data_IF_448447423484
#
_entry.id   IF_448447423484
#
_cell.length_a   1.000
_cell.length_b   1.000
_cell.length_c   1.000
_cell.angle_alpha   90.00
_cell.angle_beta   90.00
_cell.angle_gamma   90.00
#
_symmetry.space_group_name_H-M   'P 1'
#
loop_
_entity.id
_entity.type
_entity.pdbx_description
1 polymer ?
#
# COMPACT_ATOMS: atom_id res chain seq x y z
N UNK A 1 1.70 -0.78 4.79
CA UNK A 1 1.34 -1.19 6.07
C UNK A 1 1.26 -2.57 6.64
N UNK A 2 0.36 -3.02 5.75
CA UNK A 2 -0.26 -4.35 5.71
C UNK A 2 0.93 -5.43 5.52
N UNK A 3 1.39 -5.55 4.32
CA UNK A 3 2.80 -6.45 4.05
C UNK A 3 4.06 -6.42 5.20
N UNK A 4 4.33 -5.08 5.11
CA UNK A 4 5.23 -4.62 6.07
C UNK A 4 5.39 -5.13 7.28
N UNK A 5 4.22 -4.65 8.37
CA UNK A 5 4.17 -4.33 9.72
C UNK A 5 3.41 -5.39 9.88
N UNK A 6 2.39 -6.12 9.53
CA UNK A 6 1.43 -7.12 10.01
C UNK A 6 1.84 -8.73 8.87
N UNK A 7 2.64 -8.80 8.36
CA UNK A 7 2.53 -9.85 7.22
C UNK A 7 1.77 -10.56 6.33
N UNK A 8 1.05 -9.59 5.98
CA UNK A 8 -0.56 -9.45 5.54
C UNK A 8 -0.17 -9.26 3.56
N UNK A 9 0.37 -10.42 3.31
CA UNK A 9 0.06 -10.20 1.47
C UNK A 9 -1.13 -9.91 0.98
N UNK A 10 -1.48 -8.70 0.48
CA UNK A 10 -2.66 -8.57 -0.37
C UNK A 10 -2.40 -8.13 -1.24
N UNK A 11 -3.17 -8.72 -2.50
CA UNK A 11 -3.07 -8.13 -4.14
C UNK A 11 -4.30 -7.78 -4.19
N UNK A 12 -5.35 -7.48 -3.58
CA UNK A 12 -6.82 -6.95 -3.72
C UNK A 12 -6.54 -5.56 -3.14
N UNK A 13 -5.67 -4.60 -3.31
CA UNK A 13 -5.66 -3.31 -2.46
C UNK A 13 -5.94 -2.16 -3.78
N UNK A 14 -5.91 -2.78 -4.93
CA UNK A 14 -6.61 -1.86 -5.87
C UNK A 14 -7.86 -1.69 -5.67
N UNK A 15 -8.86 -3.05 -5.56
CA UNK A 15 -10.21 -3.16 -5.49
C UNK A 15 -10.91 -1.41 -4.47
N UNK A 16 -10.40 -1.28 -3.23
CA UNK A 16 -10.75 -0.27 -2.19
C UNK A 16 -10.23 1.11 -2.63
N UNK A 17 -8.98 1.13 -3.30
CA UNK A 17 -8.23 2.63 -4.89
C UNK A 17 -9.27 2.69 -6.03
N UNK A 18 -9.50 1.36 -6.50
CA UNK A 18 -10.84 2.03 -7.66
C UNK A 18 -12.35 2.30 -7.32
N UNK A 19 -12.63 1.49 -6.26
CA UNK A 19 -14.17 2.33 -5.57
C UNK A 19 -13.99 3.23 -5.27
N UNK A 20 -13.12 4.02 -4.29
CA UNK A 20 -12.67 5.46 -3.91
C UNK A 20 -12.49 6.63 -5.00
N UNK A 21 -12.16 5.74 -6.53
CA UNK A 21 -11.88 6.89 -7.70
C UNK A 21 -13.23 6.64 -7.94
N UNK A 22 -13.89 5.24 -8.63
CA UNK A 22 -15.24 5.38 -8.93
C UNK A 22 -16.31 6.46 -8.48
N UNK A 23 -16.04 6.33 -7.01
CA UNK A 23 -17.50 7.21 -6.58
C UNK A 23 -17.14 8.83 -6.63
N UNK A 24 -16.12 9.20 -6.84
CA UNK A 24 -15.51 10.76 -7.24
C UNK A 24 -15.17 10.62 -8.26
N UNK A 25 -15.22 9.93 -9.12
CA UNK A 25 -15.04 10.35 -10.74
C UNK A 25 -16.83 10.22 -11.51
N UNK A 26 -17.63 9.20 -10.88
CA UNK A 26 -19.02 9.31 -11.20
C UNK A 26 -19.59 10.72 -10.34
N UNK A 27 -19.43 10.88 -9.01
CA UNK A 27 -20.33 12.58 -9.25
C UNK A 27 -19.63 13.32 -9.71
N UNK A 28 -18.40 13.45 -10.47
CA UNK A 28 -17.76 14.60 -10.93
C UNK A 28 -17.83 14.80 -12.57
N UNK A 29 -18.23 13.27 -12.93
CA UNK A 29 -19.37 13.22 -14.24
C UNK A 29 -20.41 13.72 -14.41
N UNK A 30 -21.30 13.39 -13.59
CA UNK A 30 -22.78 13.39 -13.20
C UNK A 30 -22.66 14.87 -13.27
N UNK A 31 -21.91 15.52 -12.46
CA UNK A 31 -21.98 17.51 -12.22
C UNK A 31 -21.65 17.71 -13.58
N UNK A 32 -20.96 17.43 -14.51
CA UNK A 32 -20.25 17.50 -15.55
C UNK A 32 -21.74 17.75 -16.48
N UNK A 33 -22.06 16.70 -17.03
CA UNK A 33 -23.24 16.46 -17.51
C UNK A 33 -24.30 16.97 -17.56
N UNK A 34 -24.40 17.69 -15.88
CA UNK A 34 -25.54 18.45 -15.85
C UNK A 34 -25.11 19.99 -16.21
N UNK A 35 -24.00 20.29 -16.04
CA UNK A 35 -23.73 21.76 -16.92
C UNK A 35 -23.61 21.81 -18.10
N UNK A 36 -23.00 20.85 -19.51
CA UNK A 36 -22.72 20.63 -20.16
C UNK A 36 -23.53 19.51 -21.27
N UNK A 37 -24.93 19.53 -22.17
CA UNK A 37 -25.70 18.77 -22.12
C UNK A 37 -24.84 17.91 -23.20
N UNK A 38 -24.85 16.57 -23.27
CA UNK A 38 -24.41 15.64 -24.30
C UNK A 38 -24.41 15.91 -25.63
N UNK A 39 -23.97 15.00 -26.43
CA UNK A 39 -24.41 15.70 -27.49
C UNK A 39 -25.37 15.12 -28.06
N UNK A 40 -26.03 14.34 -27.18
CA UNK A 40 -27.62 13.85 -27.68
C UNK A 40 -28.69 14.68 -26.96
N UNK A 41 -28.27 15.70 -26.17
CA UNK A 41 -29.08 16.68 -25.53
C UNK A 41 -29.81 16.43 -23.75
N UNK A 42 -28.96 15.65 -23.62
CA UNK A 42 -29.20 15.01 -22.29
C UNK A 42 -28.76 15.42 -20.96
N UNK A 43 -28.90 15.48 -19.98
CA UNK A 43 -28.82 15.94 -18.74
C UNK A 43 -27.65 14.19 -17.60
N UNK A 44 -27.54 13.37 -18.33
CA UNK A 44 -26.70 12.33 -17.62
C UNK A 44 -25.58 12.29 -18.63
N UNK A 45 -24.66 11.17 -18.14
CA UNK A 45 -23.39 11.10 -18.37
C UNK A 45 -23.73 9.89 -19.92
N UNK A 46 -23.04 10.88 -20.50
CA UNK A 46 -23.04 9.70 -21.89
C UNK A 46 -22.72 8.26 -22.52
N UNK A 47 -22.27 7.46 -21.09
CA UNK A 47 -22.53 5.94 -21.26
C UNK A 47 -23.07 5.34 -20.87
N UNK A 48 -24.38 5.61 -19.73
CA UNK A 48 -25.73 5.97 -19.21
C UNK A 48 -26.58 6.35 -20.73
N UNK A 49 -26.33 7.38 -21.39
CA UNK A 49 -27.09 7.25 -22.82
C UNK A 49 -26.84 6.10 -23.88
N UNK A 50 -25.51 6.34 -23.99
CA UNK A 50 -25.14 4.62 -24.96
C UNK A 50 -25.49 3.40 -24.37
N UNK A 51 -25.99 3.16 -23.20
CA UNK A 51 -27.09 2.04 -22.81
C UNK A 51 -28.20 1.97 -22.75
N UNK A 52 -28.76 3.25 -23.30
CA UNK A 52 -30.21 3.55 -23.07
C UNK A 52 -30.83 3.79 -21.80
N UNK A 53 -30.22 4.78 -20.63
CA UNK A 53 -30.44 5.11 -20.18
C UNK A 53 -30.85 6.62 -20.31
N UNK A 54 -32.56 6.88 -19.85
CA UNK A 54 -32.58 8.49 -20.24
C UNK A 54 -32.86 9.25 -18.96
N UNK A 55 -33.04 8.53 -17.58
CA UNK A 55 -32.88 9.32 -16.69
C UNK A 55 -32.12 8.70 -15.26
N UNK A 56 -31.44 9.92 -14.59
CA UNK A 56 -30.74 9.39 -13.74
C UNK A 56 -30.76 8.60 -12.70
N UNK A 57 -30.15 7.67 -12.89
CA UNK A 57 -31.02 6.70 -11.17
C UNK A 57 -31.19 7.01 -10.08
N UNK A 58 -32.25 6.69 -9.09
CA UNK A 58 -32.26 7.13 -7.98
C UNK A 58 -31.50 7.18 -7.17
N UNK A 59 -30.92 5.89 -7.04
CA UNK A 59 -29.45 5.84 -6.10
C UNK A 59 -28.09 6.58 -6.14
N UNK A 60 -28.28 6.71 -7.55
CA UNK A 60 -27.09 8.23 -7.92
C UNK A 60 -27.26 9.19 -7.69
N UNK A 61 -28.50 9.82 -7.43
CA UNK A 61 -28.83 11.04 -7.48
C UNK A 61 -28.04 11.70 -6.13
N UNK A 62 -27.90 11.14 -4.83
CA UNK A 62 -26.89 11.67 -3.62
C UNK A 62 -25.87 12.05 -4.59
N UNK A 63 -24.92 11.75 -5.17
CA UNK A 63 -23.99 11.57 -6.10
C UNK A 63 -23.59 13.04 -6.63
N UNK A 64 -24.79 13.44 -7.00
CA UNK A 64 -24.45 15.14 -7.23
C UNK A 64 -23.58 15.83 -6.12
N UNK A 65 -24.05 15.34 -5.39
CA UNK A 65 -23.43 16.50 -3.73
C UNK A 65 -21.89 15.38 -4.11
N UNK A 66 -20.54 16.78 -4.35
CA UNK A 66 -18.90 16.19 -4.81
C UNK A 66 -18.88 15.28 -2.75
N UNK A 67 -19.05 16.45 -1.49
CA UNK A 67 -18.98 16.24 -0.51
C UNK A 67 -19.72 15.10 -0.24
N UNK A 68 -20.66 14.51 -0.36
CA UNK A 68 -21.10 13.19 -0.49
C UNK A 68 -20.63 11.83 -0.80
N UNK A 69 -20.17 12.29 -2.34
CA UNK A 69 -19.28 11.52 -3.18
C UNK A 69 -18.08 10.84 -2.78
N UNK A 70 -17.51 12.06 -1.89
CA UNK A 70 -16.24 11.95 -0.99
C UNK A 70 -16.30 10.75 0.15
N UNK A 71 -17.24 10.94 0.78
CA UNK A 71 -17.74 10.47 2.19
C UNK A 71 -18.02 9.41 1.74
N UNK A 72 -19.01 8.41 0.72
CA UNK A 72 -18.82 7.39 0.29
C UNK A 72 -17.66 6.71 -0.49
N UNK A 73 -17.21 7.40 -0.91
CA UNK A 73 -15.35 6.69 -1.23
C UNK A 73 -14.62 6.26 -0.47
N UNK A 74 -14.63 6.52 0.88
CA UNK A 74 -13.76 6.41 1.77
C UNK A 74 -14.45 5.41 2.78
N UNK A 75 -15.59 5.48 2.74
CA UNK A 75 -16.56 4.93 4.12
C UNK A 75 -17.30 3.11 3.50
N UNK A 76 -17.41 3.47 1.81
CA UNK A 76 -17.58 2.25 1.31
C UNK A 76 -16.73 0.85 1.16
N UNK A 77 -15.31 1.25 0.77
CA UNK A 77 -14.28 0.60 0.76
C UNK A 77 -13.98 0.13 1.75
N UNK A 78 -13.83 1.15 2.80
CA UNK A 78 -13.26 0.68 4.40
C UNK A 78 -14.30 -0.33 4.86
N UNK A 79 -15.76 -0.43 5.22
CA UNK A 79 -16.37 -0.99 5.29
C UNK A 79 -16.36 -2.71 4.38
N UNK A 80 -15.76 -2.39 3.43
CA UNK A 80 -16.01 -3.84 2.72
C UNK A 80 -14.68 -4.17 2.47
N UNK A 81 -13.50 -3.31 3.47
CA UNK A 81 -12.53 -4.08 4.07
C UNK A 81 -12.96 -4.75 4.98
N UNK A 82 -13.36 -4.19 5.97
CA UNK A 82 -13.97 -4.58 7.37
C UNK A 82 -14.71 -5.75 7.34
N UNK A 83 -15.51 -5.85 6.51
CA UNK A 83 -16.43 -7.52 6.11
C UNK A 83 -15.36 -8.21 5.58
N UNK A 84 -14.86 -8.25 4.87
CA UNK A 84 -13.62 -8.93 4.26
C UNK A 84 -13.03 -9.23 5.14
N UNK A 85 -12.23 -8.30 6.22
CA UNK A 85 -11.07 -9.28 7.27
C UNK A 85 -12.02 -9.95 8.05
N UNK A 86 -13.19 -9.71 8.80
CA UNK A 86 -13.97 -10.05 9.20
C UNK A 86 -13.86 -11.74 8.77
N UNK A 87 -14.52 -11.92 7.69
CA UNK A 87 -14.76 -13.20 7.21
C UNK A 87 -13.31 -13.91 7.13
N UNK A 88 -12.45 -13.02 7.04
CA UNK A 88 -10.92 -14.18 6.41
C UNK A 88 -10.31 -14.23 7.58
N UNK A 89 -10.31 -13.35 8.42
CA UNK A 89 -8.91 -13.11 9.34
C UNK A 89 -9.76 -13.81 10.78
N UNK A 90 -10.98 -13.81 10.98
CA UNK A 90 -11.49 -14.11 12.24
C UNK A 90 -11.34 -15.78 12.00
N UNK A 91 -11.48 -16.41 10.64
CA UNK A 91 -11.66 -17.94 10.32
C UNK A 91 -9.87 -18.32 10.30
N UNK A 92 -8.64 -17.48 10.81
CA UNK A 92 -7.78 -18.10 10.83
C UNK A 92 -7.03 -18.24 9.52
N UNK A 93 -7.42 -17.64 7.60
CA UNK A 93 -6.69 -17.66 7.34
C UNK A 93 -5.94 -16.79 6.44
N UNK A 94 -4.79 -16.82 6.31
CA UNK A 94 -3.43 -15.91 6.27
C UNK A 94 -2.62 -16.61 5.36
N UNK A 95 -1.63 -15.60 4.46
CA UNK A 95 -0.20 -16.09 4.12
C UNK A 95 -0.89 -16.10 2.39
N UNK A 96 -0.35 -17.15 1.81
CA UNK A 96 -0.88 -17.05 0.56
C UNK A 96 -1.99 -17.38 0.40
N UNK A 97 -3.27 -18.26 1.19
CA UNK A 97 -4.32 -18.16 1.03
C UNK A 97 -5.47 -16.71 1.28
N UNK A 98 -4.82 -15.67 1.87
CA UNK A 98 -5.27 -14.22 1.63
C UNK A 98 -4.77 -13.56 0.56
N UNK A 99 -3.52 -14.32 -0.01
CA UNK A 99 -3.77 -13.21 -1.24
C UNK A 99 -4.23 -13.79 -2.60
N UNK A 100 -4.55 -15.39 -2.50
CA UNK A 100 -5.31 -15.63 -3.32
C UNK A 100 -6.79 -14.92 -3.57
N UNK A 101 -7.34 -15.00 -2.75
CA UNK A 101 -8.75 -14.57 -1.96
C UNK A 101 -8.81 -12.92 -2.54
N UNK A 102 -7.92 -12.09 -1.89
CA UNK A 102 -7.77 -10.75 -2.31
C UNK A 102 -7.55 -10.57 -3.37
N UNK A 103 -6.88 -11.55 -4.45
CA UNK A 103 -6.84 -11.50 -6.30
C UNK A 103 -8.47 -11.40 -6.73
N UNK A 104 -8.81 -12.88 -5.92
CA UNK A 104 -10.10 -13.26 -6.57
C UNK A 104 -11.26 -11.62 -6.40
N UNK A 105 -10.75 -10.96 -5.30
CA UNK A 105 -11.72 -10.23 -4.75
C UNK A 105 -11.80 -9.04 -6.00
N UNK A 106 -10.57 -8.98 -6.46
CA UNK A 106 -9.91 -7.42 -7.74
C UNK A 106 -10.49 -8.53 -9.16
N UNK A 107 -10.60 -9.44 -9.07
CA UNK A 107 -11.24 -10.05 -10.41
C UNK A 107 -12.51 -9.56 -10.08
N UNK A 108 -13.17 -10.16 -9.50
CA UNK A 108 -14.69 -9.49 -9.58
C UNK A 108 -15.12 -8.45 -9.52
N UNK A 109 -14.16 -7.63 -9.16
CA UNK A 109 -14.85 -6.60 -9.20
C UNK A 109 -14.32 -5.50 -10.41
N UNK A 110 -13.58 -5.88 -11.27
CA UNK A 110 -13.19 -5.51 -12.48
C UNK A 110 -14.49 -6.07 -13.07
N UNK A 111 -14.38 -7.39 -13.31
CA UNK A 111 -15.69 -8.27 -14.17
C UNK A 111 -17.12 -7.17 -13.95
N UNK A 112 -17.13 -7.10 -12.62
CA UNK A 112 -18.09 -6.36 -12.24
C UNK A 112 -18.19 -4.89 -13.10
N UNK A 113 -17.32 -4.40 -12.50
CA UNK A 113 -17.05 -3.30 -13.64
C UNK A 113 -17.89 -3.37 -15.02
N UNK A 114 -17.22 -4.12 -15.80
CA UNK A 114 -17.10 -4.37 -17.05
C UNK A 114 -18.84 -4.75 -17.79
N UNK A 115 -19.22 -5.54 -16.60
CA UNK A 115 -20.38 -5.91 -17.21
C UNK A 115 -21.81 -5.21 -17.34
N UNK A 116 -20.98 -3.77 -16.02
CA UNK A 116 -22.37 -3.25 -15.49
C UNK A 116 -22.25 -1.92 -16.14
N UNK A 117 -21.69 -1.92 -17.64
CA UNK A 117 -21.63 -0.64 -18.11
C UNK A 117 -22.29 0.71 -18.68
N UNK A 118 -23.95 0.03 -17.94
CA UNK A 118 -24.62 1.68 -18.43
C UNK A 118 -24.14 2.59 -16.77
N UNK A 119 -23.72 1.65 -15.37
CA UNK A 119 -23.51 2.47 -14.63
C UNK A 119 -21.78 3.00 -14.26
N UNK A 120 -21.12 1.71 -14.83
CA UNK A 120 -19.71 2.41 -14.68
C UNK A 120 -18.66 2.92 -15.47
N UNK A 121 -19.45 2.58 -16.99
CA UNK A 121 -18.98 3.35 -18.11
C UNK A 121 -17.83 2.37 -18.61
N UNK A 122 -17.84 0.93 -17.95
CA UNK A 122 -17.83 -0.33 -18.52
C UNK A 122 -16.01 -0.31 -18.72
N UNK A 123 -16.13 -0.63 -20.24
CA UNK A 123 -14.60 -1.15 -20.50
C UNK A 123 -13.83 -0.11 -20.73
N UNK A 124 -14.93 1.14 -21.78
CA UNK A 124 -14.03 2.67 -21.54
C UNK A 124 -13.75 3.40 -20.43
N UNK A 125 -13.98 2.81 -19.21
CA UNK A 125 -13.93 3.71 -18.26
C UNK A 125 -15.28 4.96 -17.92
N UNK A 126 -14.98 5.52 -16.82
CA UNK A 126 -15.68 7.31 -16.64
C UNK A 126 -14.45 8.39 -17.40
N UNK A 127 -14.73 8.57 -18.69
CA UNK A 127 -13.99 10.00 -19.14
C UNK A 127 -14.67 11.43 -19.63
N UNK A 128 -13.81 12.40 -19.21
CA UNK A 128 -14.09 13.42 -19.92
C UNK A 128 -15.23 14.00 -19.30
N UNK A 129 -14.60 14.50 -17.92
CA UNK A 129 -15.39 15.28 -16.70
C UNK A 129 -14.33 16.41 -16.17
N UNK A 130 -14.63 17.50 -15.27
CA UNK A 130 -13.95 18.17 -15.14
C UNK A 130 -13.03 17.78 -13.96
N UNK A 131 -11.68 17.98 -14.24
CA UNK A 131 -10.60 17.55 -13.77
C UNK A 131 -10.25 18.51 -12.84
N UNK A 132 -9.50 18.63 -11.33
CA UNK A 132 -8.61 19.44 -10.89
C UNK A 132 -7.66 19.70 -10.89
N UNK A 133 -7.32 19.23 -11.87
CA UNK A 133 -5.42 19.27 -12.55
C UNK A 133 -5.23 20.51 -12.35
N UNK A 134 -5.10 21.27 -11.05
CA UNK A 134 -4.14 22.32 -10.56
C UNK A 134 -3.12 22.38 -10.06
N UNK A 135 -2.35 23.89 -9.81
CA UNK A 135 -1.54 23.76 -8.61
C UNK A 135 -1.56 23.94 -7.45
N UNK A 136 -3.18 23.79 -7.34
CA UNK A 136 -3.81 24.20 -5.63
C UNK A 136 -3.85 22.46 -5.23
N UNK A 137 -4.52 21.94 -5.91
CA UNK A 137 -5.05 20.65 -6.04
C UNK A 137 -3.77 19.56 -5.54
N UNK A 138 -2.71 20.20 -6.60
CA UNK A 138 -1.38 19.19 -6.02
C UNK A 138 -1.16 19.25 -4.24
N UNK A 139 -1.32 20.47 -4.32
CA UNK A 139 -0.88 20.54 -2.38
C UNK A 139 -2.06 20.31 -1.95
N UNK A 140 -2.92 19.68 -2.05
CA UNK A 140 -4.35 18.98 -1.39
C UNK A 140 -3.04 17.61 -1.19
N UNK A 141 -3.09 17.09 -2.73
CA UNK A 141 -2.84 15.86 -2.43
C UNK A 141 -1.00 15.58 -2.03
N UNK A 142 -0.21 16.36 -1.89
CA UNK A 142 0.75 16.46 -0.98
C UNK A 142 0.65 16.40 0.41
N UNK A 143 -0.76 16.97 0.94
CA UNK A 143 -0.72 17.34 2.12
C UNK A 143 -1.76 15.79 2.55
N UNK A 144 -2.84 15.59 1.81
CA UNK A 144 -3.04 14.37 2.16
C UNK A 144 -2.07 12.99 2.63
N UNK A 145 -0.94 12.70 1.11
CA UNK A 145 0.13 12.11 1.34
C UNK A 145 1.02 12.05 2.43
N UNK A 146 1.67 13.41 2.67
CA UNK A 146 2.25 13.73 4.30
C UNK A 146 1.49 13.19 5.40
N UNK A 147 0.09 13.64 5.43
CA UNK A 147 -0.98 12.71 6.22
C UNK A 147 -0.95 11.85 6.63
N UNK A 148 -1.15 10.94 5.55
CA UNK A 148 -0.96 9.09 5.83
C UNK A 148 0.46 8.85 5.93
N UNK A 149 1.45 9.60 5.48
CA UNK A 149 3.08 9.46 6.31
C UNK A 149 2.91 9.03 7.53
N UNK A 150 2.74 10.62 8.57
CA UNK A 150 2.50 10.39 9.73
C UNK A 150 1.80 9.62 10.17
N UNK A 151 0.79 9.57 9.79
CA UNK A 151 -0.80 8.50 10.09
C UNK A 151 -0.21 7.15 10.39
N UNK A 152 0.85 7.22 9.25
CA UNK A 152 1.79 5.40 8.96
C UNK A 152 2.42 5.61 10.50
N UNK A 153 3.70 6.60 10.32
CA UNK A 153 4.54 6.63 11.09
C UNK A 153 4.11 6.53 12.67
N UNK A 154 3.03 6.96 12.97
CA UNK A 154 2.56 7.37 14.66
C UNK A 154 1.60 5.86 15.16
N UNK A 155 1.44 5.36 13.66
CA UNK A 155 0.81 3.45 14.03
C UNK A 155 1.47 2.69 13.98
N UNK A 156 2.94 2.51 13.43
CA UNK A 156 4.28 1.73 13.24
C UNK A 156 4.53 2.38 14.82
N UNK A 157 5.05 3.16 15.32
CA UNK A 157 6.05 3.20 16.34
C UNK A 157 4.89 3.10 17.82
N UNK A 158 4.04 2.94 17.68
CA UNK A 158 2.83 2.92 18.78
C UNK A 158 2.59 1.24 19.22
N UNK A 159 2.07 1.31 20.28
CA UNK A 159 1.76 -0.36 21.04
C UNK A 159 1.08 -1.19 19.83
N UNK A 160 -0.22 -0.48 19.11
CA UNK A 160 -0.65 -1.62 18.29
C UNK A 160 0.49 -1.83 16.98
N UNK A 161 1.41 -0.87 16.85
CA UNK A 161 2.55 -1.27 15.21
C UNK A 161 3.53 -2.60 15.95
N UNK A 162 3.63 -2.30 17.72
CA UNK A 162 4.90 -3.34 18.28
C UNK A 162 4.17 -4.90 18.39
N UNK A 163 2.94 -4.98 18.50
CA UNK A 163 1.90 -5.72 18.35
C UNK A 163 2.05 -6.34 16.76
N UNK A 164 1.81 -6.05 16.16
CA UNK A 164 1.39 -5.92 14.53
C UNK A 164 2.80 -6.82 14.12
N UNK A 165 3.79 -6.34 14.72
CA UNK A 165 5.58 -7.29 14.08
C UNK A 165 5.44 -8.12 14.82
N UNK A 166 4.86 -8.19 16.47
CA UNK A 166 4.85 -9.85 16.65
C UNK A 166 3.80 -10.52 16.43
N UNK A 167 2.87 -10.01 15.65
CA UNK A 167 1.92 -11.15 15.26
C UNK A 167 2.48 -11.36 13.38
N UNK A 168 3.39 -10.41 13.01
CA UNK A 168 4.19 -10.78 11.89
C UNK A 168 5.23 -11.60 11.84
N UNK A 169 5.96 -11.98 13.00
CA UNK A 169 7.10 -12.90 12.85
C UNK A 169 6.57 -14.10 13.57
N UNK A 170 5.62 -13.90 14.59
CA UNK A 170 4.84 -15.30 14.97
C UNK A 170 3.47 -14.88 15.65
N UNK A 171 2.52 -15.46 14.74
CA UNK A 171 0.93 -15.22 15.16
C UNK A 171 0.48 -16.25 16.34
N UNK A 172 1.03 -17.21 16.41
CA UNK A 172 1.02 -18.51 17.63
C UNK A 172 1.16 -17.80 19.26
N UNK A 173 2.98 -17.59 18.72
CA UNK A 173 3.34 -16.76 19.76
C UNK A 173 1.99 -15.51 20.44
N UNK A 174 2.12 -14.73 19.88
CA UNK A 174 1.08 -13.41 20.10
C UNK A 174 0.03 -13.59 20.49
N UNK A 175 -0.93 -15.13 19.87
CA UNK A 175 -2.18 -15.47 20.68
C UNK A 175 -1.86 -16.20 22.34
N UNK A 176 -0.77 -16.80 22.48
CA UNK A 176 -0.01 -17.43 23.72
C UNK A 176 -0.03 -15.58 24.89
N UNK A 177 0.36 -14.98 24.02
CA UNK A 177 0.52 -13.74 25.34
C UNK A 177 -0.87 -13.05 25.17
N UNK A 178 -2.14 -13.35 24.73
CA UNK A 178 -3.22 -12.89 25.21
C UNK A 178 -3.88 -12.01 24.33
N UNK A 179 -3.14 -11.88 23.01
CA UNK A 179 -3.53 -11.00 22.13
C UNK A 179 -4.36 -11.15 20.61
N UNK A 180 -5.23 -10.79 20.43
CA UNK A 180 -6.35 -11.18 19.67
C UNK A 180 -5.76 -10.84 18.38
N UNK A 181 -5.20 -11.72 17.38
CA UNK A 181 -4.39 -11.77 16.40
C UNK A 181 -5.06 -10.72 15.22
N UNK A 182 -6.52 -11.56 15.34
CA UNK A 182 -7.68 -11.29 13.99
C UNK A 182 -8.12 -9.87 13.86
N UNK A 183 -8.32 -8.74 15.60
CA UNK A 183 -9.09 -7.81 15.74
C UNK A 183 -7.81 -7.01 14.93
N UNK A 184 -5.95 -7.32 15.32
CA UNK A 184 -4.89 -6.10 15.33
C UNK A 184 -4.95 -6.46 13.27
N UNK A 185 -5.24 -7.61 13.00
CA UNK A 185 -5.24 -7.92 11.12
C UNK A 185 -6.39 -6.98 10.45
N UNK A 186 -7.79 -7.25 10.93
CA UNK A 186 -8.93 -6.88 10.46
C UNK A 186 -8.71 -5.04 10.73
N UNK A 187 -8.21 -4.85 11.89
CA UNK A 187 -7.90 -3.03 11.82
C UNK A 187 -6.59 -2.49 10.97
N UNK A 188 -5.75 -3.10 10.90
CA UNK A 188 -4.34 -2.46 10.00
C UNK A 188 -4.95 -2.58 8.10
N UNK A 189 -5.80 -3.72 8.09
CA UNK A 189 -6.13 -3.96 7.05
C UNK A 189 -7.51 -2.73 6.51
N UNK A 190 -8.39 -2.23 7.29
CA UNK A 190 -9.34 -1.59 7.48
C UNK A 190 -8.36 0.14 6.91
N UNK A 191 -7.51 0.30 7.84
CA UNK A 191 -6.89 1.28 7.86
C UNK A 191 -5.93 1.73 6.66
N UNK A 192 -5.60 0.68 5.83
CA UNK A 192 -4.96 0.27 4.63
C UNK A 192 -5.98 0.48 3.41
N UNK A 193 -7.14 -0.24 3.13
CA UNK A 193 -8.26 0.13 3.00
C UNK A 193 -8.49 2.02 2.66
N UNK A 194 -8.64 2.26 3.81
CA UNK A 194 -9.17 3.64 3.97
C UNK A 194 -8.41 4.49 2.76
N UNK A 195 -6.66 4.37 3.13
CA UNK A 195 -5.56 5.19 2.70
C UNK A 195 -5.69 4.89 1.00
N UNK A 196 -6.07 3.67 0.30
CA UNK A 196 -6.00 3.29 -0.54
C UNK A 196 -7.06 3.77 -1.72
N UNK A 197 -8.20 4.15 -0.65
CA UNK A 197 -9.51 4.57 -1.20
C UNK A 197 -9.30 6.18 -1.52
N UNK A 198 -8.96 6.63 -0.23
CA UNK A 198 -8.65 8.42 -0.18
C UNK A 198 -7.57 8.67 -1.68
N UNK A 199 -6.56 7.72 -1.91
CA UNK A 199 -5.75 7.74 -2.84
C UNK A 199 -6.41 7.60 -4.28
N UNK A 200 -6.88 7.12 -4.42
CA UNK A 200 -8.20 6.28 -5.92
C UNK A 200 -8.98 8.20 -5.70
N UNK A 201 -9.66 8.90 -4.66
CA UNK A 201 -10.38 9.46 -4.45
C UNK A 201 -9.45 10.80 -5.57
N UNK A 202 -8.16 11.05 -4.98
CA UNK A 202 -7.45 11.94 -5.31
C UNK A 202 -6.69 11.60 -6.27
N UNK A 203 -6.45 10.81 -7.31
CA UNK A 203 -6.62 10.08 -8.28
C UNK A 203 -7.42 10.30 -9.45
N UNK A 204 -8.64 10.13 -9.42
CA UNK A 204 -9.76 10.42 -9.98
C UNK A 204 -10.06 12.06 -10.49
N UNK A 205 -9.88 12.70 -9.21
CA UNK A 205 -10.29 13.85 -9.56
C UNK A 205 -8.91 14.64 -10.45
N UNK A 206 -7.74 14.31 -9.95
CA UNK A 206 -6.53 14.70 -11.05
C UNK A 206 -6.22 14.39 -12.61
N UNK A 207 -6.15 13.13 -12.71
CA UNK A 207 -6.30 12.45 -13.54
C UNK A 207 -7.67 12.57 -15.03
N UNK A 208 -8.81 12.37 -14.28
CA UNK A 208 -9.56 12.80 -14.78
C UNK A 208 -10.03 11.48 -16.26
N UNK A 209 -9.80 10.51 -15.47
CA UNK A 209 -10.26 8.87 -15.70
C UNK A 209 -10.07 8.08 -15.22
N UNK A 210 -10.76 6.74 -14.98
CA UNK A 210 -10.50 5.83 -14.33
C UNK A 210 -11.23 4.65 -14.85
N UNK A 211 -10.86 3.51 -14.70
CA UNK A 211 -10.90 2.78 -15.78
C UNK A 211 -10.83 1.21 -14.80
N UNK A 212 -11.68 0.12 -15.45
CA UNK A 212 -11.84 -1.39 -14.69
C UNK A 212 -10.26 -1.60 -14.15
N UNK A 213 -8.97 -1.36 -15.10
CA UNK A 213 -7.60 -1.14 -14.97
C UNK A 213 -7.65 -0.81 -13.68
N UNK A 214 -7.40 -0.01 -13.24
CA UNK A 214 -7.37 1.35 -12.01
C UNK A 214 -7.93 0.09 -10.85
N UNK A 215 -8.81 -0.56 -11.02
CA UNK A 215 -9.39 -1.69 -9.45
C UNK A 215 -8.76 -2.82 -9.67
N UNK A 216 -8.21 -3.56 -11.16
CA UNK A 216 -7.79 -4.97 -11.78
C UNK A 216 -6.58 -5.24 -10.49
N UNK A 217 -6.43 -6.82 -10.48
CA UNK A 217 -5.28 -7.43 -10.20
C UNK A 217 -3.94 -6.82 -10.59
N UNK A 218 -3.73 -6.06 -11.47
CA UNK A 218 -2.40 -5.79 -12.51
C UNK A 218 -2.03 -4.76 -11.54
N UNK A 219 -2.98 -3.67 -11.10
CA UNK A 219 -2.76 -2.33 -10.71
C UNK A 219 -2.17 -3.16 -9.25
N UNK A 220 -2.88 -3.52 -8.38
CA UNK A 220 -2.29 -4.36 -7.25
C UNK A 220 -1.15 -5.29 -7.23
N UNK A 221 -0.94 -5.79 -7.85
CA UNK A 221 0.33 -6.42 -8.38
C UNK A 221 1.72 -5.25 -8.36
N UNK A 222 0.95 -4.37 -9.34
CA UNK A 222 2.39 -3.08 -9.72
C UNK A 222 2.96 -2.28 -7.88
N UNK A 223 1.54 -1.86 -7.30
CA UNK A 223 1.76 -1.72 -5.96
C UNK A 223 2.71 -2.37 -5.21
N UNK A 224 2.06 -3.67 -5.03
CA UNK A 224 3.50 -4.80 -4.88
C UNK A 224 4.56 -5.12 -5.04
N UNK A 225 4.82 -4.40 -6.31
CA UNK A 225 6.31 -4.36 -6.72
C UNK A 225 6.79 -3.07 -6.44
N UNK A 226 6.26 -2.05 -6.60
CA UNK A 226 6.82 -0.33 -5.82
C UNK A 226 6.95 -0.81 -4.51
N UNK A 227 6.51 -1.97 -3.76
CA UNK A 227 6.45 -1.72 -2.31
C UNK A 227 7.51 -2.40 -2.18
N UNK A 228 7.67 -3.52 -2.48
CA UNK A 228 8.81 -4.75 -2.47
C UNK A 228 10.49 -3.64 -3.20
N UNK A 229 10.30 -2.99 -4.53
CA UNK A 229 11.85 -2.33 -4.76
C UNK A 229 11.94 -1.27 -4.06
N UNK A 230 11.19 -0.30 -2.77
CA UNK A 230 11.77 0.49 -2.60
C UNK A 230 11.79 0.11 -0.40
N UNK A 231 11.20 -1.23 -0.33
CA UNK A 231 11.74 -1.71 0.82
C UNK A 231 10.30 -2.00 1.71
N UNK A 232 9.94 -2.92 1.84
CA UNK A 232 8.36 -3.31 2.60
C UNK A 232 8.69 -3.72 4.19
N UNK A 233 9.98 -3.09 4.84
CA UNK A 233 9.79 -3.19 6.20
C UNK A 233 9.71 -1.71 6.77
N UNK A 234 9.32 -0.54 5.76
CA UNK A 234 10.41 0.75 5.68
C UNK A 234 8.48 1.40 5.16
N UNK A 235 8.03 2.73 6.25
CA UNK A 235 6.99 4.02 5.46
C UNK A 235 7.43 4.39 4.31
N UNK A 236 9.07 4.72 4.53
CA UNK A 236 9.66 5.36 3.32
C UNK A 236 9.60 4.75 2.19
N UNK A 237 9.86 3.68 2.01
CA UNK A 237 10.15 2.56 1.00
C UNK A 237 9.27 2.41 -0.07
N UNK A 238 7.68 2.30 0.01
CA UNK A 238 6.88 2.32 -1.09
C UNK A 238 7.36 3.68 -1.74
N UNK A 239 6.96 4.98 -0.93
CA UNK A 239 7.08 6.25 -1.85
C UNK A 239 8.46 6.36 -2.46
N UNK A 240 9.30 5.78 -2.22
CA UNK A 240 10.61 5.42 -2.63
C UNK A 240 10.99 4.60 -3.67
N UNK A 241 9.65 3.36 -3.81
CA UNK A 241 9.91 2.60 -4.69
C UNK A 241 8.89 2.92 -6.28
N UNK A 242 7.97 3.33 -5.86
CA UNK A 242 6.56 4.02 -6.48
C UNK A 242 7.51 5.11 -7.48
N UNK A 243 8.20 6.04 -6.47
CA UNK A 243 9.32 7.46 -7.79
C UNK A 243 9.94 6.60 -8.33
N UNK A 244 10.67 5.40 -8.08
CA UNK A 244 11.59 4.68 -9.06
C UNK A 244 11.27 4.31 -10.04
N UNK A 245 10.14 3.63 -9.96
CA UNK A 245 9.19 2.61 -10.68
C UNK A 245 8.91 3.62 -11.81
N UNK A 246 8.03 4.62 -10.96
CA UNK A 246 6.94 4.86 -12.66
C UNK A 246 7.85 6.32 -12.72
N UNK A 247 8.93 6.45 -12.24
CA UNK A 247 9.96 7.63 -13.32
C UNK A 247 10.78 6.30 -14.19
N UNK A 248 10.92 5.48 -13.94
CA UNK A 248 11.94 4.72 -14.69
C UNK A 248 10.46 4.25 -16.44
N UNK A 249 9.60 4.09 -15.80
CA UNK A 249 8.45 3.93 -16.84
C UNK A 249 7.92 5.04 -17.47
N UNK A 250 8.59 6.40 -16.95
CA UNK A 250 8.48 7.78 -17.56
C UNK A 250 9.32 7.62 -18.48
N UNK A 251 10.25 6.74 -18.49
CA UNK A 251 11.81 7.52 -19.14
C UNK A 251 11.82 6.13 -20.70
N UNK A 252 11.24 4.96 -19.97
CA UNK A 252 11.40 3.85 -21.04
C UNK A 252 9.97 3.63 -21.83
N UNK A 253 9.12 3.76 -21.35
CA UNK A 253 7.94 3.93 -22.12
C UNK A 253 7.94 4.51 -23.92
N UNK A 254 8.37 5.38 -23.82
CA UNK A 254 8.97 5.97 -25.43
C UNK A 254 9.61 5.05 -26.11
N UNK A 255 10.46 4.12 -25.63
CA UNK A 255 11.28 3.26 -26.26
C UNK A 255 11.16 2.21 -26.23
N UNK A 256 10.33 1.51 -25.33
CA UNK A 256 10.01 0.21 -25.15
C UNK A 256 8.69 -0.53 -24.55
N UNK A 257 8.02 0.60 -24.79
CA UNK A 257 6.06 0.49 -24.44
C UNK A 257 5.69 -1.17 -24.71
N UNK A 258 6.08 -1.68 -25.55
CA UNK A 258 5.59 -3.06 -25.64
C UNK A 258 6.05 -4.36 -24.75
N UNK A 259 7.40 -4.11 -24.27
CA UNK A 259 8.02 -4.72 -23.20
C UNK A 259 8.02 -4.31 -22.22
N UNK A 260 7.20 -3.30 -21.14
CA UNK A 260 7.47 -2.88 -19.96
C UNK A 260 6.84 -3.58 -19.39
N UNK A 261 5.19 -4.67 -19.80
CA UNK A 261 4.90 -5.25 -18.80
C UNK A 261 6.25 -6.75 -18.50
N UNK A 262 6.74 -7.06 -19.54
CA UNK A 262 7.66 -8.01 -18.91
C UNK A 262 8.77 -7.93 -18.15
N UNK A 263 9.52 -6.31 -18.18
CA UNK A 263 10.56 -5.41 -17.71
C UNK A 263 9.94 -5.49 -15.91
N UNK A 264 8.95 -4.85 -16.05
CA UNK A 264 8.12 -5.08 -14.87
C UNK A 264 7.96 -6.63 -13.87
N UNK A 265 8.07 -7.13 -14.64
CA UNK A 265 7.73 -8.71 -14.05
C UNK A 265 9.17 -9.11 -13.52
N UNK A 266 10.10 -9.25 -14.71
CA UNK A 266 11.87 -9.70 -14.62
C UNK A 266 12.11 -8.67 -13.60
N UNK A 267 12.05 -7.41 -13.34
CA UNK A 267 12.44 -6.50 -11.82
C UNK A 267 11.93 -7.03 -10.56
N UNK A 268 10.54 -7.87 -10.72
CA UNK A 268 9.93 -7.96 -9.15
C UNK A 268 10.62 -9.00 -8.99
N UNK A 269 10.62 -9.97 -10.09
CA UNK A 269 11.62 -11.54 -9.97
C UNK A 269 13.11 -10.82 -9.01
N UNK A 270 13.50 -10.12 -9.95
CA UNK A 270 14.80 -9.65 -9.80
C UNK A 270 15.44 -8.92 -7.99
N UNK A 271 14.40 -8.75 -7.76
CA UNK A 271 14.28 -7.56 -6.03
C UNK A 271 13.86 -8.76 -5.09
N UNK A 272 12.56 -10.07 -5.49
CA UNK A 272 12.64 -10.85 -5.09
C UNK A 272 13.74 -11.31 -4.21
N UNK A 273 14.28 -12.16 -5.47
CA UNK A 273 15.19 -12.85 -4.97
C UNK A 273 16.60 -12.34 -4.61
N UNK A 274 17.23 -11.37 -5.27
CA UNK A 274 18.13 -10.86 -4.32
C UNK A 274 18.36 -9.73 -3.43
N UNK A 275 16.98 -8.57 -3.49
CA UNK A 275 16.69 -7.31 -2.61
C UNK A 275 15.67 -7.96 -1.79
N UNK A 276 15.83 -9.05 -0.76
CA UNK A 276 14.80 -9.43 -0.02
C UNK A 276 13.92 -8.07 0.86
N UNK A 277 15.15 -7.07 1.49
CA UNK A 277 14.57 -5.64 2.33
C UNK A 277 14.30 -5.04 1.63
N UNK A 278 14.66 -4.76 -0.07
CA UNK A 278 14.10 -3.60 -0.79
C UNK A 278 15.65 -2.87 -0.68
N UNK A 279 15.48 -1.40 -2.15
CA UNK A 279 16.69 -0.92 -1.38
C UNK A 279 16.76 -0.06 -0.07
N UNK A 280 16.02 0.32 0.46
CA UNK A 280 16.15 1.24 1.84
C UNK A 280 16.30 0.42 2.88
N UNK A 281 15.78 -1.06 2.83
CA UNK A 281 16.44 -2.02 3.94
C UNK A 281 17.85 -2.04 3.53
N UNK A 282 18.35 -2.32 2.23
CA UNK A 282 19.96 -2.80 1.91
C UNK A 282 20.99 -1.55 2.16
N UNK A 283 20.34 -0.37 2.40
CA UNK A 283 21.03 1.08 2.63
C UNK A 283 21.32 0.81 3.85
N UNK A 284 19.93 0.51 4.56
CA UNK A 284 20.31 1.32 5.94
C UNK A 284 20.84 -0.25 6.74
N UNK A 285 21.09 -1.33 6.30
CA UNK A 285 22.15 -2.39 6.58
C UNK A 285 22.97 -2.42 5.89
N UNK A 286 23.74 -1.35 5.10
CA UNK A 286 24.76 -0.84 5.00
C UNK A 286 25.81 -0.48 5.71
N UNK A 287 24.75 0.60 5.97
CA UNK A 287 25.15 1.77 7.02
C UNK A 287 25.34 1.69 8.34
N UNK A 288 24.12 1.29 8.81
CA UNK A 288 24.63 -0.33 9.94
C UNK A 288 25.54 -1.09 10.37
N UNK A 289 26.41 -1.84 9.21
CA UNK A 289 27.10 -2.32 9.59
C UNK A 289 28.57 -1.38 9.62
N UNK A 290 28.31 -0.40 9.10
CA UNK A 290 29.63 0.23 9.61
C UNK A 290 29.65 1.25 10.52
N UNK A 291 28.46 1.57 11.49
CA UNK A 291 28.39 2.11 12.71
C UNK A 291 28.81 0.35 13.79
N UNK A 292 28.23 -0.57 13.80
CA UNK A 292 28.55 -1.81 14.03
C UNK A 292 29.89 -2.10 14.47
N UNK A 293 30.44 -2.25 12.87
CA UNK A 293 32.26 -2.81 12.66
C UNK A 293 32.87 -1.31 13.83
N UNK A 294 32.69 -0.81 14.27
CA UNK A 294 33.15 0.07 15.26
C UNK A 294 32.86 -0.54 16.34
N UNK A 295 31.89 -0.74 16.93
CA UNK A 295 31.53 -1.10 18.37
C UNK A 295 31.88 -2.22 18.28
N UNK A 296 31.86 -3.74 17.59
CA UNK A 296 32.66 -4.80 17.88
C UNK A 296 34.20 -4.71 17.74
N UNK A 297 34.60 -3.87 17.25
CA UNK A 297 36.49 -3.59 17.55
C UNK A 297 36.68 -2.87 18.91
N UNK A 298 35.91 -1.79 19.25
CA UNK A 298 35.89 -2.02 20.71
C UNK A 298 35.65 -2.87 21.88
N UNK A 299 34.37 -3.68 21.31
CA UNK A 299 34.41 -4.77 22.49
C UNK A 299 36.01 -5.66 22.25
N UNK A 300 36.09 -5.87 21.18
CA UNK A 300 37.20 -6.98 21.06
C UNK A 300 38.60 -6.21 21.25
N UNK A 301 38.98 -5.05 21.53
CA UNK A 301 39.66 -4.17 22.63
C UNK A 301 39.68 -4.47 23.88
N UNK A 302 38.70 -4.26 24.88
CA UNK A 302 38.20 -4.40 25.52
C UNK A 302 38.38 -5.69 26.44
N UNK A 303 37.64 -6.81 25.60
CA UNK A 303 37.86 -7.90 25.94
C UNK A 303 39.97 -8.39 26.09
N UNK A 304 40.33 -8.39 25.06
CA UNK A 304 41.61 -8.57 24.81
C UNK A 304 42.76 -7.67 25.86
N UNK A 305 42.10 -6.17 26.43
CA UNK A 305 42.66 -5.48 27.74
C UNK A 305 42.26 -6.64 28.93
N UNK A 306 41.20 -7.13 29.45
CA UNK A 306 40.71 -7.64 29.94
C UNK A 306 41.29 -8.81 30.49
N UNK A 307 41.37 -9.67 29.28
CA UNK A 307 42.64 -11.34 29.02
C UNK A 307 44.04 -10.56 29.46
N UNK A 308 44.69 -9.81 28.65
CA UNK A 308 45.86 -9.28 29.71
C UNK A 308 45.92 -9.12 31.09
N UNK A 309 44.97 -8.30 31.73
CA UNK A 309 44.85 -8.48 32.81
C UNK A 309 45.44 -9.27 33.84
N UNK A 310 44.23 -10.77 33.21
CA UNK A 310 43.78 -11.54 34.01
C UNK A 310 45.26 -12.45 33.56
N UNK A 311 46.23 -12.14 33.02
CA UNK A 311 47.46 -12.97 32.48
C UNK A 311 48.55 -12.36 33.42
N UNK A 312 48.56 -10.74 33.95
CA UNK A 312 49.37 -10.17 34.74
C UNK A 312 48.91 -10.56 36.54
N UNK A 313 47.68 -10.53 36.56
CA UNK A 313 47.14 -11.21 37.96
C UNK A 313 47.65 -12.22 38.18
N UNK A 314 47.66 -13.53 37.16
CA UNK A 314 48.30 -14.92 37.48
C UNK A 314 49.54 -14.76 37.45
N UNK A 315 50.71 -13.89 36.92
CA UNK A 315 51.86 -14.02 36.97
C UNK A 315 52.79 -13.85 38.41
N UNK A 316 51.84 -12.51 38.48
CA UNK A 316 51.95 -12.06 39.90
C UNK A 316 51.61 -12.90 40.86
N UNK A 317 50.70 -13.72 41.00
CA UNK A 317 50.20 -14.99 42.15
C UNK A 317 51.25 -15.89 42.02
N UNK A 318 52.03 -16.16 40.83
CA UNK A 318 52.92 -17.54 41.07
C UNK A 318 54.40 -16.77 41.32
N UNK A 319 54.43 -15.61 41.96
CA UNK A 319 55.65 -15.06 41.69
C UNK A 319 55.92 -15.04 43.26
N UNK A 320 54.71 -14.75 44.07
CA UNK A 320 54.32 -14.77 44.98
C UNK A 320 54.25 -16.04 46.03
N UNK A 321 54.09 -16.90 45.44
CA UNK A 321 54.04 -18.41 45.86
C UNK A 321 55.27 -18.86 45.91
N UNK A 322 56.28 -18.24 44.84
CA UNK A 322 58.18 -19.05 45.30
C UNK A 322 58.95 -18.34 46.00
N UNK A 323 58.00 -17.11 46.54
CA UNK A 323 59.16 -16.37 47.80
C UNK A 323 58.74 -17.44 49.38
N UNK A 324 57.79 -17.86 48.94
CA UNK A 324 57.44 -18.21 50.48
C UNK A 324 58.12 -20.31 50.59
N UNK A 325 58.76 -20.43 49.72
CA UNK A 325 59.39 -22.04 49.56
C UNK A 325 61.05 -21.75 50.28
#
# INVERSE_FOLDING_TARGET
LIWGFAGILSLGQAVYFGIGAYFVALSLKINYATIHPTRYGGTIPDFMEWNGLTELPGFMEPLLSVPFAVVCALVIPTLMAFLFGVVTFKRHIYGVYCAVITLAEALILQDFIIEYQAYTGGFNGITDYSNYANVYFLWVILAVTLGFYVVGRMLTHSRVGTVLKSVRDNDVRAEFMGYNVANYRIFVFCVSAFMAAAGGALYAAWVGLVSFLDTGPVFSIEAVIWTAVGGRGTIIGPFVGTFLVKGAEFFLSGVLADFWQLIMGGLFIFVVLVMRDGIIGTIGKWIGRHKFGSIDQVIAESDATAADRQRDFRAAGASRQSEEI
#
